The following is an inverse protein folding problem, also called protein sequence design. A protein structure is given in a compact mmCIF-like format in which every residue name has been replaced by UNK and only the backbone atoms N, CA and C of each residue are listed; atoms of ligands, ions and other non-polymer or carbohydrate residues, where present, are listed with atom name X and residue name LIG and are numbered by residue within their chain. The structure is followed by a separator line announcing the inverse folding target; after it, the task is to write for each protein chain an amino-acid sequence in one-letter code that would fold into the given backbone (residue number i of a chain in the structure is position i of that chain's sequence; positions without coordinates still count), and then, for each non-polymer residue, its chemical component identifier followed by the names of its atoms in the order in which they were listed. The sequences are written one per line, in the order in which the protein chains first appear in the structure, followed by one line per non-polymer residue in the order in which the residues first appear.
data_IF_258019883677
#
_entry.id   IF_258019883677
#
_cell.length_a   1.000
_cell.length_b   1.000
_cell.length_c   1.000
_cell.angle_alpha   90.00
_cell.angle_beta   90.00
_cell.angle_gamma   90.00
#
_symmetry.space_group_name_H-M   'P 1'
#
loop_
_entity.id
_entity.type
_entity.pdbx_description
1 polymer ?
#
# COMPACT_ATOMS: atom_id res chain seq x y z
N UNK A 1 -1.76 -10.05 7.51
CA UNK A 1 -2.06 -8.69 6.93
C UNK A 1 -3.57 -8.44 7.20
N UNK A 2 -4.90 -9.38 6.92
CA UNK A 2 -6.05 -8.89 8.02
C UNK A 2 -6.33 -8.12 9.17
N UNK A 3 -5.17 -8.79 9.77
CA UNK A 3 -4.70 -9.05 10.93
C UNK A 3 -4.15 -7.15 11.37
N UNK A 4 -3.68 -7.03 10.75
CA UNK A 4 -3.09 -5.47 10.33
C UNK A 4 -4.28 -4.51 10.62
N UNK A 5 -5.01 -4.46 9.57
CA UNK A 5 -5.81 -3.88 9.03
C UNK A 5 -6.77 -3.64 10.33
N UNK A 6 -7.47 -4.97 10.95
CA UNK A 6 -8.43 -4.64 11.95
C UNK A 6 -7.34 -4.12 13.10
N UNK A 7 -6.73 -4.30 13.36
CA UNK A 7 -5.74 -3.51 14.35
C UNK A 7 -5.71 -2.30 14.31
N UNK A 8 -5.59 -1.52 12.99
CA UNK A 8 -5.56 -0.29 12.38
C UNK A 8 -7.45 0.29 12.76
N UNK A 9 -8.11 -0.30 12.88
CA UNK A 9 -9.40 -0.20 12.61
C UNK A 9 -9.78 -0.38 14.11
N UNK A 10 -9.23 -0.78 14.84
CA UNK A 10 -9.52 -0.96 16.43
C UNK A 10 -9.38 0.09 17.08
N UNK A 11 -7.77 0.21 17.11
CA UNK A 11 -7.35 2.06 17.21
C UNK A 11 -7.80 3.28 17.10
N UNK A 12 -8.46 3.25 15.97
CA UNK A 12 -8.73 4.17 15.15
C UNK A 12 -10.74 4.38 15.71
N UNK A 13 -10.40 5.86 15.93
CA UNK A 13 -11.85 6.64 16.64
C UNK A 13 -13.04 6.91 15.45
N UNK A 14 -14.30 6.62 15.96
CA UNK A 14 -15.07 6.61 14.34
C UNK A 14 -14.73 8.07 13.73
N UNK A 15 -14.74 8.30 12.09
CA UNK A 15 -14.27 9.19 11.35
C UNK A 15 -12.83 9.64 11.53
N UNK A 16 -11.99 8.80 12.17
CA UNK A 16 -10.84 8.41 11.91
C UNK A 16 -10.25 7.75 10.72
N UNK A 17 -9.03 8.43 10.51
CA UNK A 17 -8.42 8.01 9.06
C UNK A 17 -6.83 7.55 9.23
N UNK A 18 -6.64 5.98 8.65
CA UNK A 18 -5.28 5.67 8.61
C UNK A 18 -4.68 5.47 7.34
N UNK A 19 -3.69 5.72 7.30
CA UNK A 19 -2.64 6.02 5.31
C UNK A 19 -1.45 5.12 5.47
N UNK A 20 -1.01 4.68 5.38
CA UNK A 20 -0.21 3.14 5.00
C UNK A 20 0.60 3.72 3.89
N UNK A 21 1.98 4.31 3.98
CA UNK A 21 3.03 3.81 2.87
C UNK A 21 3.60 2.73 2.63
N UNK A 22 3.24 2.17 1.48
CA UNK A 22 4.16 0.46 1.00
C UNK A 22 4.01 0.01 -0.31
N UNK A 23 4.49 -0.94 -0.99
CA UNK A 23 4.43 -0.66 -2.48
C UNK A 23 3.16 -1.96 -2.54
N UNK A 24 2.21 -1.62 -3.19
CA UNK A 24 1.04 -2.43 -3.86
C UNK A 24 1.08 -2.12 -5.23
N UNK A 25 0.65 -0.58 -5.78
CA UNK A 25 0.58 -0.54 -7.42
C UNK A 25 2.09 -0.59 -7.69
N UNK A 26 1.90 -2.18 -8.17
CA UNK A 26 2.91 -3.11 -9.07
C UNK A 26 2.66 -2.91 -10.68
N UNK A 27 2.96 -2.19 -11.68
CA UNK A 27 1.83 -1.80 -12.58
C UNK A 27 2.62 -2.97 -13.56
N UNK A 28 3.47 -3.26 -13.65
CA UNK A 28 3.90 -4.17 -14.76
C UNK A 28 4.94 -5.36 -13.99
N UNK A 29 5.01 -6.18 -14.93
CA UNK A 29 5.41 -7.70 -14.59
C UNK A 29 6.90 -7.20 -13.71
N UNK A 30 7.88 -6.34 -14.98
CA UNK A 30 9.03 -5.82 -14.24
C UNK A 30 9.46 -4.79 -12.78
N UNK A 31 8.37 -4.66 -12.62
CA UNK A 31 7.84 -3.66 -11.19
C UNK A 31 7.75 -4.46 -9.86
N UNK A 32 7.04 -6.06 -10.69
CA UNK A 32 6.82 -6.84 -9.53
C UNK A 32 8.30 -7.48 -9.65
N UNK A 33 8.75 -8.35 -10.38
CA UNK A 33 10.14 -8.77 -10.55
C UNK A 33 11.39 -7.98 -9.48
N UNK A 34 11.32 -6.84 -9.71
CA UNK A 34 12.21 -6.15 -9.08
C UNK A 34 11.91 -5.88 -7.18
N UNK A 35 11.09 -6.04 -7.38
CA UNK A 35 10.20 -5.64 -5.52
C UNK A 35 9.91 -7.19 -5.05
N UNK A 36 9.96 -8.27 -5.81
CA UNK A 36 10.29 -9.48 -4.77
C UNK A 36 11.47 -9.73 -4.89
N UNK A 37 12.71 -9.58 -5.47
CA UNK A 37 13.92 -9.41 -5.12
C UNK A 37 14.39 -8.46 -4.61
N UNK A 38 13.87 -7.37 -4.31
CA UNK A 38 13.87 -6.64 -3.11
C UNK A 38 13.55 -7.16 -1.59
N UNK A 39 12.52 -7.74 -1.79
CA UNK A 39 11.86 -8.25 -0.59
C UNK A 39 12.37 -9.40 0.66
N UNK A 40 13.19 -10.27 -0.96
CA UNK A 40 14.25 -11.38 -0.06
C UNK A 40 15.37 -10.97 0.08
N UNK A 41 15.95 -10.27 -0.49
CA UNK A 41 17.52 -9.43 -0.32
C UNK A 41 17.12 -8.63 0.80
N UNK A 42 16.58 -8.15 1.11
CA UNK A 42 16.37 -7.36 2.79
C UNK A 42 15.46 -7.95 3.74
N UNK A 43 15.27 -9.08 3.89
CA UNK A 43 14.44 -9.80 4.90
C UNK A 43 13.01 -9.24 4.92
N UNK A 44 12.10 -8.97 4.27
CA UNK A 44 11.39 -8.26 4.45
C UNK A 44 9.78 -9.40 4.37
N UNK A 45 9.90 -10.78 5.10
CA UNK A 45 8.67 -11.63 4.48
C UNK A 45 7.50 -11.18 4.18
N UNK A 46 6.93 -10.52 4.55
CA UNK A 46 5.63 -9.84 4.68
C UNK A 46 5.22 -8.97 3.09
N UNK A 47 6.19 -8.84 2.64
CA UNK A 47 5.80 -7.70 1.32
C UNK A 47 5.31 -8.90 -0.31
N UNK A 48 5.82 -10.19 -0.03
CA UNK A 48 5.70 -10.90 -1.22
C UNK A 48 3.67 -11.31 -0.81
N UNK A 49 3.18 -11.09 0.37
CA UNK A 49 1.98 -11.57 0.68
C UNK A 49 1.49 -10.08 0.03
N UNK A 50 2.30 -8.83 1.04
CA UNK A 50 1.16 -8.11 0.63
C UNK A 50 0.66 -7.72 -1.45
N UNK A 51 1.72 -7.93 -1.83
CA UNK A 51 1.50 -7.87 -3.09
C UNK A 51 0.31 -8.89 -3.82
N UNK A 52 0.28 -9.97 -3.40
CA UNK A 52 -0.68 -11.00 -3.49
C UNK A 52 -1.56 -10.94 -3.13
N UNK A 53 -2.45 -9.76 -2.67
CA UNK A 53 -4.13 -9.51 -1.81
C UNK A 53 -4.60 -8.69 -3.17
N UNK A 54 -6.02 -9.13 -2.80
CA UNK A 54 -7.13 -8.05 -3.23
C UNK A 54 -7.50 -7.19 -1.75
N UNK A 55 -6.23 -6.36 -1.77
CA UNK A 55 -6.05 -4.80 -0.93
C UNK A 55 -7.32 -4.39 -0.42
N UNK A 56 -8.13 -3.93 -2.04
CA UNK A 56 -9.02 -3.01 -1.49
C UNK A 56 -10.72 -4.34 -0.97
N UNK A 57 -10.54 -5.26 -1.20
CA UNK A 57 -11.64 -6.04 -0.76
C UNK A 57 -11.03 -6.61 0.88
N UNK A 58 -9.60 -6.87 1.12
CA UNK A 58 -9.48 -7.13 2.62
C UNK A 58 -9.88 -5.81 3.46
N UNK A 59 -9.49 -4.25 2.88
CA UNK A 59 -10.01 -2.98 3.57
C UNK A 59 -11.23 -2.77 3.35
N UNK A 60 -12.11 -2.95 3.00
CA UNK A 60 -13.98 -3.11 2.54
C UNK A 60 -14.14 -4.35 3.81
N UNK A 61 -13.52 -5.45 3.87
CA UNK A 61 -14.29 -6.21 4.54
C UNK A 61 -13.98 -6.22 6.20
N UNK A 62 -13.12 -5.42 6.18
CA UNK A 62 -12.25 -4.85 7.83
C UNK A 62 -13.56 -3.78 7.69
N UNK A 63 -13.99 -3.35 6.91
CA UNK A 63 -15.32 -2.21 6.98
C UNK A 63 -15.17 -1.03 7.14
N UNK A 64 -13.92 -0.76 6.38
CA UNK A 64 -12.96 0.86 6.31
C UNK A 64 -14.04 1.51 4.85
N UNK A 65 -14.50 2.15 4.35
CA UNK A 65 -14.67 3.64 3.86
C UNK A 65 -14.07 4.14 3.26
N UNK A 66 -14.05 5.24 2.24
CA UNK A 66 -13.63 5.82 0.78
C UNK A 66 -11.90 5.48 1.30
N UNK A 67 -11.92 4.53 0.48
CA UNK A 67 -10.56 3.93 0.16
C UNK A 67 -9.54 4.53 -1.24
N UNK A 68 -8.66 5.15 -0.83
CA UNK A 68 -7.94 5.88 -1.61
C UNK A 68 -6.43 5.09 -2.13
N UNK A 69 -6.10 4.66 -3.01
CA UNK A 69 -5.17 3.93 -3.23
C UNK A 69 -4.20 4.56 -4.61
N UNK A 70 -2.97 4.90 -3.72
CA UNK A 70 -2.41 6.09 -5.24
C UNK A 70 -1.43 5.73 -5.49
N UNK A 71 -0.35 5.93 -6.24
CA UNK A 71 1.17 6.24 -6.47
C UNK A 71 1.64 7.56 -5.34
N UNK A 72 2.64 7.56 -4.53
CA UNK A 72 3.07 8.40 -3.61
C UNK A 72 4.69 9.15 -4.48
N UNK A 73 4.30 10.13 -4.45
CA UNK A 73 5.72 11.05 -5.15
C UNK A 73 6.11 11.25 -4.02
N UNK A 74 7.83 11.13 -3.47
CA UNK A 74 8.41 11.12 -2.76
C UNK A 74 9.26 12.45 -2.43
N UNK A 75 9.30 12.97 -3.50
CA UNK A 75 9.41 14.40 -3.97
C UNK A 75 8.81 15.61 -4.85
N UNK A 76 9.20 16.89 -4.35
CA UNK A 76 8.16 17.52 -5.22
C UNK A 76 8.42 17.51 -6.56
N UNK A 77 7.47 17.96 -8.14
CA UNK A 77 8.17 18.05 -9.08
C UNK A 77 8.73 16.40 -9.81
N UNK A 78 8.40 15.01 -8.81
CA UNK A 78 8.88 13.93 -9.50
C UNK A 78 7.29 13.57 -9.63
N UNK A 79 7.05 13.33 -10.96
CA UNK A 79 5.85 12.76 -11.02
C UNK A 79 6.16 10.77 -11.22
N UNK A 80 5.13 10.07 -9.61
CA UNK A 80 5.84 8.93 -9.51
C UNK A 80 5.63 7.97 -10.75
N UNK A 81 4.70 7.87 -11.71
CA UNK A 81 4.34 7.06 -12.76
C UNK A 81 5.17 7.19 -14.10
N UNK A 82 5.83 8.28 -13.62
CA UNK A 82 6.97 8.59 -15.15
C UNK A 82 8.33 9.35 -14.58
N UNK A 83 8.85 8.65 -14.44
CA UNK A 83 10.39 9.13 -13.94
C UNK A 83 11.55 8.36 -15.12
N UNK A 84 12.41 9.16 -15.05
CA UNK A 84 13.43 8.93 -16.31
C UNK A 84 14.63 7.70 -15.44
N UNK A 85 14.18 7.64 -14.15
CA UNK A 85 15.29 7.31 -13.44
C UNK A 85 14.54 6.00 -12.77
N UNK A 86 15.02 5.19 -12.44
CA UNK A 86 14.28 3.75 -11.18
C UNK A 86 14.18 4.81 -9.86
N UNK A 87 12.85 4.35 -9.50
CA UNK A 87 12.38 4.94 -8.44
C UNK A 87 11.50 3.64 -7.16
N UNK A 88 10.91 3.68 -6.51
CA UNK A 88 10.05 3.15 -5.34
C UNK A 88 9.21 3.35 -5.94
N UNK A 89 7.89 2.35 -6.07
CA UNK A 89 6.70 2.18 -6.40
C UNK A 89 6.17 2.34 -5.53
N UNK A 90 6.02 3.86 -4.50
CA UNK A 90 5.01 3.87 -3.45
C UNK A 90 3.80 3.87 -3.63
N UNK A 91 3.16 3.18 -2.86
CA UNK A 91 1.95 3.47 -2.83
C UNK A 91 1.25 3.89 -1.51
N UNK A 92 0.53 5.11 -1.55
CA UNK A 92 -0.34 5.55 -0.54
C UNK A 92 -1.46 4.92 -0.49
N UNK A 93 -2.19 4.40 0.78
CA UNK A 93 -2.67 3.42 0.76
C UNK A 93 -3.68 4.62 2.12
N UNK A 94 -4.73 5.01 1.79
CA UNK A 94 -5.72 5.69 2.70
C UNK A 94 -7.28 5.24 2.58
N UNK A 95 -7.29 5.07 4.17
CA UNK A 95 -8.86 4.53 4.34
C UNK A 95 -9.64 5.50 5.31
N UNK A 96 -11.08 5.56 5.66
CA UNK A 96 -11.28 5.86 6.95
C UNK A 96 -12.52 5.13 7.45
N UNK A 97 -12.19 5.11 8.71
CA UNK A 97 -13.21 4.46 9.66
C UNK A 97 -14.37 5.16 9.82
N UNK A 98 -15.91 4.89 9.19
CA UNK A 98 -17.05 5.58 9.31
C UNK A 98 -17.50 5.78 10.57
N UNK A 99 -18.60 7.28 10.66
CA UNK A 99 -18.61 7.57 12.27
C UNK A 99 -19.80 6.58 13.16
#
# INVERSE_FOLDING_TARGET
RREMFAESWRVLRPGGIAVHLDFWLLPTPFDRFIMEGHSKRNNEPFMKALFDSDLPGDLRETGFVDIDIAAFSEADGIDPLSAPFWRFPWTRIAMMKPK
#
